data_IF_531846990804
#
_entry.id   IF_531846990804
#
_cell.length_a   1.000
_cell.length_b   1.000
_cell.length_c   1.000
_cell.angle_alpha   90.00
_cell.angle_beta   90.00
_cell.angle_gamma   90.00
#
_symmetry.space_group_name_H-M   'P 1'
#
loop_
_entity.id
_entity.type
_entity.pdbx_description
1 polymer ?
#
# COMPACT_ATOMS: atom_id res chain seq x y z
N UNK A 1 13.20 9.39 18.93
CA UNK A 1 12.57 8.57 17.44
C UNK A 1 11.30 7.73 17.99
N UNK A 2 11.10 7.37 16.84
CA UNK A 2 9.61 6.65 17.08
C UNK A 2 9.77 5.20 17.73
N UNK A 3 11.23 4.61 17.39
CA UNK A 3 11.37 3.07 17.66
C UNK A 3 11.42 3.04 19.06
N UNK A 4 11.68 3.57 19.80
CA UNK A 4 12.79 3.96 21.03
C UNK A 4 12.18 2.87 22.15
N UNK A 5 11.33 2.55 22.38
CA UNK A 5 10.17 2.13 22.89
C UNK A 5 9.95 0.60 23.02
N UNK A 6 10.42 0.15 21.19
CA UNK A 6 10.77 -1.00 20.88
C UNK A 6 11.74 -1.64 20.66
N UNK A 7 12.71 -0.98 20.39
CA UNK A 7 14.14 -1.10 19.70
C UNK A 7 14.81 0.13 20.03
N UNK A 8 15.85 0.29 20.41
CA UNK A 8 16.81 1.25 20.53
C UNK A 8 18.22 0.65 19.49
N UNK A 9 18.86 1.92 19.02
CA UNK A 9 19.56 2.07 18.04
C UNK A 9 20.70 3.05 18.69
N UNK A 10 21.97 2.40 18.38
CA UNK A 10 22.86 2.87 18.62
C UNK A 10 23.49 4.54 17.84
N UNK A 11 23.04 4.18 16.61
CA UNK A 11 23.48 5.36 15.58
C UNK A 11 22.24 5.30 14.71
N UNK A 12 22.56 6.36 13.22
CA UNK A 12 21.80 5.76 12.37
C UNK A 12 22.09 5.08 11.17
N UNK A 13 23.53 4.85 11.10
CA UNK A 13 24.84 3.88 10.32
C UNK A 13 23.76 2.74 10.95
N UNK A 14 23.67 2.06 12.54
CA UNK A 14 23.35 0.83 12.82
C UNK A 14 21.64 0.43 12.83
N UNK A 15 21.03 1.37 12.90
CA UNK A 15 19.70 1.52 11.74
C UNK A 15 19.58 1.04 10.29
N UNK A 16 20.42 2.01 9.74
CA UNK A 16 20.46 1.53 8.09
C UNK A 16 20.87 -0.14 7.64
N UNK A 17 21.89 -0.57 8.19
CA UNK A 17 22.37 -1.75 8.67
C UNK A 17 21.35 -2.75 8.46
N UNK A 18 20.66 -2.60 9.58
CA UNK A 18 19.52 -3.60 10.14
C UNK A 18 18.51 -3.11 8.88
N UNK A 19 18.54 -2.09 8.69
CA UNK A 19 17.40 -2.29 6.79
C UNK A 19 17.64 -2.43 5.93
N UNK A 20 19.28 -2.49 5.70
CA UNK A 20 19.81 -3.27 4.46
C UNK A 20 19.70 -4.85 4.95
N UNK A 21 19.79 -5.40 5.96
CA UNK A 21 19.37 -6.92 6.06
C UNK A 21 18.19 -6.97 6.24
N UNK A 22 16.96 -6.80 6.36
CA UNK A 22 15.77 -6.63 5.64
C UNK A 22 15.42 -6.31 4.34
N UNK A 23 15.90 -5.57 3.64
CA UNK A 23 15.63 -5.45 2.55
C UNK A 23 16.54 -6.60 1.52
N UNK A 24 17.69 -7.52 2.28
CA UNK A 24 18.67 -8.36 1.30
C UNK A 24 17.78 -9.75 1.84
N UNK A 25 16.28 -9.95 2.44
CA UNK A 25 16.34 -11.16 2.96
C UNK A 25 15.56 -11.91 1.45
N UNK A 26 14.90 -13.18 1.85
CA UNK A 26 14.37 -13.75 0.42
C UNK A 26 13.15 -14.63 1.20
N UNK A 27 11.62 -14.10 1.19
CA UNK A 27 11.31 -13.04 0.41
C UNK A 27 12.07 -11.31 1.11
N UNK A 28 12.21 -10.82 0.49
CA UNK A 28 12.20 -9.07 1.26
C UNK A 28 11.00 -8.70 1.77
N UNK A 29 11.64 -8.57 3.13
CA UNK A 29 10.57 -7.67 4.20
C UNK A 29 10.01 -6.27 3.95
N UNK A 30 10.96 -5.65 3.06
CA UNK A 30 11.04 -4.22 3.33
C UNK A 30 11.43 -3.51 1.82
N UNK A 31 11.59 -2.69 1.34
CA UNK A 31 12.04 -1.68 0.30
C UNK A 31 11.98 0.46 0.59
N UNK A 32 13.51 0.44 -0.13
CA UNK A 32 13.38 1.92 0.03
C UNK A 32 12.77 2.71 -1.05
N UNK A 33 12.16 3.31 -0.89
CA UNK A 33 11.05 4.77 -1.52
C UNK A 33 12.48 5.81 -2.43
N UNK A 34 11.88 5.93 -3.52
CA UNK A 34 12.97 6.79 -4.33
C UNK A 34 12.59 8.35 -3.78
N UNK A 35 13.34 8.97 -3.97
CA UNK A 35 13.84 10.75 -3.07
C UNK A 35 12.36 11.64 -4.08
N UNK A 36 11.78 12.07 -2.95
CA UNK A 36 10.73 13.10 -4.50
C UNK A 36 11.57 14.49 -4.92
N UNK A 37 11.23 15.44 -5.52
CA UNK A 37 11.57 16.69 -5.12
C UNK A 37 11.59 17.61 -3.57
N UNK A 38 12.67 18.06 -3.26
CA UNK A 38 12.62 18.35 -2.00
C UNK A 38 12.80 17.85 -0.42
N UNK A 39 13.27 16.92 -0.83
CA UNK A 39 13.06 15.48 0.02
C UNK A 39 14.88 15.34 -0.08
N UNK A 40 15.11 15.44 1.01
CA UNK A 40 16.62 15.32 1.91
C UNK A 40 16.59 13.71 2.36
N UNK A 41 15.87 13.14 2.71
CA UNK A 41 16.04 11.57 4.03
C UNK A 41 15.26 10.60 3.06
N UNK A 42 16.11 9.67 3.24
CA UNK A 42 15.32 8.20 3.00
C UNK A 42 14.26 7.87 3.56
N UNK A 43 13.27 7.27 2.84
CA UNK A 43 12.10 6.50 2.97
C UNK A 43 12.10 4.83 3.01
N UNK A 44 11.44 4.40 3.60
CA UNK A 44 11.04 2.73 3.54
C UNK A 44 9.44 2.59 3.80
N UNK A 45 9.29 1.29 3.21
CA UNK A 45 7.87 0.91 3.41
C UNK A 45 7.94 -0.72 3.60
N UNK A 46 7.41 -1.33 4.06
CA UNK A 46 7.18 -3.00 4.56
C UNK A 46 6.72 -3.46 3.22
N UNK A 47 6.72 -5.02 3.20
CA UNK A 47 6.14 -5.33 2.03
C UNK A 47 5.39 -6.85 2.41
N UNK A 48 4.86 -6.60 4.04
CA UNK A 48 3.95 -7.53 4.81
C UNK A 48 2.44 -7.38 4.39
N UNK A 49 2.39 -6.72 3.24
CA UNK A 49 0.66 -6.35 3.06
C UNK A 49 0.69 -6.10 1.53
N UNK A 50 1.84 -6.04 0.91
CA UNK A 50 1.98 -6.79 -0.85
C UNK A 50 3.08 -5.76 -1.25
N UNK A 51 3.31 -5.69 -2.86
CA UNK A 51 4.09 -4.65 -3.02
C UNK A 51 3.46 -2.85 -3.23
N UNK A 52 3.72 -2.00 -2.48
CA UNK A 52 3.48 -0.80 -2.71
C UNK A 52 3.33 -0.68 -4.11
N UNK A 53 2.42 0.30 -4.39
CA UNK A 53 2.62 0.93 -5.45
C UNK A 53 3.30 2.77 -5.50
N UNK A 54 4.42 2.83 -5.64
CA UNK A 54 5.40 3.32 -5.69
C UNK A 54 5.23 4.55 -7.02
N UNK A 55 4.33 5.41 -7.22
CA UNK A 55 4.38 6.50 -7.99
C UNK A 55 5.17 7.83 -7.50
N UNK A 56 5.82 8.31 -8.24
CA UNK A 56 6.58 9.99 -7.94
C UNK A 56 5.52 10.34 -7.41
N UNK A 57 6.15 10.71 -5.99
CA UNK A 57 4.83 11.49 -4.94
C UNK A 57 4.13 13.09 -5.67
N UNK A 58 4.75 13.31 -6.93
CA UNK A 58 4.51 14.37 -7.93
C UNK A 58 3.08 13.86 -8.90
N UNK A 59 3.03 12.82 -8.53
CA UNK A 59 2.00 11.91 -9.30
C UNK A 59 1.02 11.13 -8.36
N UNK A 60 1.25 11.04 -6.89
CA UNK A 60 0.31 10.69 -6.38
C UNK A 60 -0.70 11.79 -6.04
N UNK A 61 -0.58 13.58 -5.76
CA UNK A 61 -1.17 14.03 -5.71
C UNK A 61 -2.28 13.97 -6.95
N UNK A 62 -1.96 13.99 -7.89
CA UNK A 62 -2.60 14.07 -9.22
C UNK A 62 -3.36 12.72 -9.27
N UNK A 63 -3.07 11.85 -8.68
CA UNK A 63 -3.50 10.16 -8.94
C UNK A 63 -4.53 10.32 -7.60
N UNK A 64 -4.01 11.07 -6.63
CA UNK A 64 -5.24 11.15 -5.36
C UNK A 64 -6.40 11.62 -5.76
N UNK A 65 -6.35 13.01 -6.39
CA UNK A 65 -7.78 13.47 -7.41
C UNK A 65 -8.23 12.61 -8.37
N UNK A 66 -7.49 11.63 -9.17
CA UNK A 66 -8.39 11.11 -10.45
C UNK A 66 -8.89 9.81 -9.47
N UNK A 67 -8.48 9.24 -8.44
CA UNK A 67 -8.49 8.21 -8.12
C UNK A 67 -9.96 8.68 -7.03
N UNK A 68 -10.22 9.66 -6.39
CA UNK A 68 -11.53 10.29 -5.76
C UNK A 68 -12.40 10.54 -6.99
N UNK A 69 -12.10 10.59 -8.57
CA UNK A 69 -13.14 10.68 -9.50
C UNK A 69 -13.34 9.71 -9.59
N UNK A 70 -12.56 8.61 -10.05
CA UNK A 70 -12.94 6.99 -10.54
C UNK A 70 -13.49 6.15 -9.54
N UNK A 71 -13.43 6.20 -8.03
CA UNK A 71 -13.78 5.89 -6.90
C UNK A 71 -15.26 5.19 -6.97
N UNK A 72 -16.06 6.73 -7.67
CA UNK A 72 -17.32 6.57 -7.28
C UNK A 72 -18.52 5.90 -8.51
N UNK A 73 -17.85 6.23 -9.60
CA UNK A 73 -18.01 4.83 -10.99
C UNK A 73 -17.91 3.60 -10.65
N UNK A 74 -16.65 3.26 -9.80
CA UNK A 74 -16.33 1.68 -9.57
C UNK A 74 -17.32 1.19 -8.22
N UNK A 75 -17.73 1.92 -7.42
CA UNK A 75 -18.40 1.46 -6.31
C UNK A 75 -19.72 1.78 -6.64
N UNK A 76 -20.18 2.01 -7.62
CA UNK A 76 -21.45 1.96 -8.46
C UNK A 76 -21.56 1.27 -9.47
N UNK A 77 -20.61 0.67 -10.11
CA UNK A 77 -20.72 -0.96 -11.17
C UNK A 77 -20.45 -1.69 -10.20
N UNK A 78 -19.56 -1.99 -8.92
CA UNK A 78 -19.87 -3.10 -8.41
C UNK A 78 -21.06 -3.14 -7.59
N UNK A 79 -21.62 -2.09 -6.81
CA UNK A 79 -22.94 -2.10 -6.43
C UNK A 79 -23.95 -2.93 -7.26
N UNK A 80 -23.75 -2.61 -8.71
CA UNK A 80 -24.94 -2.77 -9.47
C UNK A 80 -24.65 -4.46 -9.76
N UNK A 81 -23.35 -4.82 -9.90
CA UNK A 81 -22.94 -6.24 -10.36
C UNK A 81 -23.17 -7.52 -9.02
N UNK A 82 -23.07 -6.49 -8.00
CA UNK A 82 -23.62 -7.16 -6.10
C UNK A 82 -25.00 -7.28 -6.67
N UNK A 83 -25.62 -6.60 -7.18
CA UNK A 83 -26.86 -6.53 -6.98
C UNK A 83 -27.99 -7.68 -7.89
N UNK A 84 -26.89 -7.81 -9.42
CA UNK A 84 -27.43 -8.42 -10.30
C UNK A 84 -27.19 -11.00 -9.71
N UNK A 85 -25.69 -10.26 -9.42
CA UNK A 85 -25.52 -11.70 -8.73
C UNK A 85 -26.06 -12.28 -7.63
N UNK A 86 -26.70 -11.36 -6.51
CA UNK A 86 -27.57 -11.64 -5.38
C UNK A 86 -28.90 -12.15 -6.11
N UNK A 87 -29.40 -11.63 -7.22
CA UNK A 87 -30.61 -12.10 -8.04
C UNK A 87 -30.62 -13.18 -8.72
N UNK A 88 -29.43 -13.83 -8.76
CA UNK A 88 -28.89 -14.90 -9.55
C UNK A 88 -28.68 -16.20 -8.45
N UNK A 89 -28.37 -15.68 -7.88
CA UNK A 89 -28.40 -16.55 -6.56
C UNK A 89 -29.70 -16.75 -5.50
N UNK A 90 -30.27 -15.83 -5.32
CA UNK A 90 -31.46 -15.72 -4.95
C UNK A 90 -32.60 -16.78 -6.18
N UNK A 91 -32.27 -16.51 -7.33
CA UNK A 91 -33.00 -17.70 -8.10
C UNK A 91 -32.81 -18.89 -7.98
N UNK A 92 -31.71 -19.50 -7.76
CA UNK A 92 -30.84 -20.62 -8.19
C UNK A 92 -30.89 -21.65 -6.58
N UNK A 93 -31.24 -20.61 -5.35
CA UNK A 93 -31.02 -21.56 -4.38
C UNK A 93 -33.03 -20.91 -3.47
N UNK A 94 -33.59 -20.02 -4.38
CA UNK A 94 -35.01 -19.97 -3.92
C UNK A 94 -36.36 -20.85 -4.42
N UNK A 95 -35.74 -21.84 -5.19
CA UNK A 95 -36.55 -22.97 -5.89
C UNK A 95 -36.29 -24.50 -5.13
N UNK A 96 -36.23 -24.01 -3.66
CA UNK A 96 -36.68 -25.54 -2.84
C UNK A 96 -37.38 -25.40 -1.63
#
# INVERSE_FOLDING_TARGET
ARTERMARFSSIEDLRAELDMLIGRRPPLIQEIPRGPGQREERYVHLLSGTPQIAPIAMQAASAASSASGLEERVSALEEEIAMLRARIDALTGER
#
